data_IF_808889858220
#
_entry.id   IF_808889858220
#
_cell.length_a   1.000
_cell.length_b   1.000
_cell.length_c   1.000
_cell.angle_alpha   90.00
_cell.angle_beta   90.00
_cell.angle_gamma   90.00
#
_symmetry.space_group_name_H-M   'P 1'
#
loop_
_entity.id
_entity.type
_entity.pdbx_description
1 polymer ?
#
# COMPACT_ATOMS: atom_id res chain seq x y z
N UNK A 1 -20.29 17.60 37.96
CA UNK A 1 -19.83 16.50 38.00
C UNK A 1 -19.10 16.81 36.99
N UNK A 2 -17.66 17.04 36.93
CA UNK A 2 -16.27 17.15 35.62
C UNK A 2 -16.31 16.07 34.94
N UNK A 3 -16.16 16.99 33.58
CA UNK A 3 -16.04 16.27 32.24
C UNK A 3 -15.14 14.81 32.24
N UNK A 4 -14.40 14.85 33.17
CA UNK A 4 -13.19 13.70 33.31
C UNK A 4 -14.07 12.21 33.80
N UNK A 5 -15.05 12.37 34.81
CA UNK A 5 -15.33 11.49 35.88
C UNK A 5 -16.44 10.45 34.77
N UNK A 6 -16.99 11.81 33.83
CA UNK A 6 -18.10 11.37 32.49
C UNK A 6 -17.57 10.38 31.90
N UNK A 7 -16.66 10.47 31.01
CA UNK A 7 -15.49 9.45 30.09
C UNK A 7 -14.76 8.46 30.89
N UNK A 8 -14.27 8.30 32.61
CA UNK A 8 -14.04 7.34 32.92
C UNK A 8 -15.54 6.34 33.25
N UNK A 9 -16.43 6.84 33.39
CA UNK A 9 -17.84 6.28 33.63
C UNK A 9 -18.23 5.57 32.05
N UNK A 10 -17.74 6.17 30.98
CA UNK A 10 -18.50 5.53 29.64
C UNK A 10 -17.18 4.63 29.33
N UNK A 11 -16.21 4.91 29.88
CA UNK A 11 -14.87 4.08 29.53
C UNK A 11 -15.33 2.55 30.38
N UNK A 12 -15.84 2.45 31.72
CA UNK A 12 -16.21 1.25 32.31
C UNK A 12 -17.21 0.75 31.79
N UNK A 13 -18.03 1.78 31.39
CA UNK A 13 -19.68 0.95 31.01
C UNK A 13 -19.57 0.56 29.35
N UNK A 14 -18.63 1.63 28.72
CA UNK A 14 -18.53 0.28 26.96
C UNK A 14 -17.60 0.76 26.57
N UNK A 15 -16.49 -0.10 26.96
CA UNK A 15 -15.57 -0.41 26.76
C UNK A 15 -15.02 -0.32 24.73
N UNK A 16 -16.03 -1.68 23.96
CA UNK A 16 -16.37 -1.58 22.71
C UNK A 16 -16.54 0.07 21.79
N UNK A 17 -17.49 0.64 22.51
CA UNK A 17 -17.86 1.99 21.96
C UNK A 17 -16.57 2.92 21.24
N UNK A 18 -15.42 3.09 22.62
CA UNK A 18 -14.10 3.89 22.75
C UNK A 18 -13.51 2.47 21.64
N UNK A 19 -13.38 1.83 21.06
CA UNK A 19 -12.18 0.82 20.38
C UNK A 19 -12.86 1.14 19.17
N UNK A 20 -14.07 1.51 18.70
CA UNK A 20 -14.62 1.75 17.65
C UNK A 20 -14.17 2.92 17.28
N UNK A 21 -14.62 4.10 17.64
CA UNK A 21 -13.95 5.41 17.28
C UNK A 21 -12.76 5.54 16.96
N UNK A 22 -11.98 4.78 17.75
CA UNK A 22 -10.51 4.79 17.79
C UNK A 22 -9.69 4.30 16.38
N UNK A 23 -10.30 3.25 15.90
CA UNK A 23 -9.50 2.07 14.84
C UNK A 23 -10.41 2.81 13.67
N UNK A 24 -11.64 3.49 14.03
CA UNK A 24 -12.08 4.08 12.34
C UNK A 24 -11.25 5.26 11.91
N UNK A 25 -10.62 5.76 12.55
CA UNK A 25 -9.74 7.43 12.40
C UNK A 25 -8.48 7.26 12.00
N UNK A 26 -8.09 6.54 11.77
CA UNK A 26 -6.76 6.37 11.10
C UNK A 26 -6.70 5.70 9.92
N UNK A 27 -7.55 5.91 8.61
CA UNK A 27 -6.18 6.18 7.45
C UNK A 27 -7.18 6.95 6.38
N UNK A 28 -7.14 8.33 6.40
CA UNK A 28 -7.79 8.88 4.54
C UNK A 28 -5.65 7.79 4.24
N UNK A 29 -6.14 6.80 3.56
CA UNK A 29 -5.08 6.71 2.49
C UNK A 29 -5.31 7.34 1.29
N UNK A 30 -4.68 8.32 1.47
CA UNK A 30 -4.58 9.40 -0.21
C UNK A 30 -3.93 8.17 -0.87
N UNK A 31 -5.43 8.04 -1.74
CA UNK A 31 -5.30 7.04 -3.11
C UNK A 31 -3.88 7.50 -3.75
N UNK A 32 -3.01 7.13 -3.66
CA UNK A 32 -1.31 7.53 -4.37
C UNK A 32 -1.97 7.29 -5.45
N UNK A 33 -1.97 7.93 -6.78
CA UNK A 33 -2.03 7.81 -8.17
C UNK A 33 -0.98 6.60 -8.23
N UNK A 34 -1.33 5.79 -9.03
CA UNK A 34 -0.49 4.54 -9.54
C UNK A 34 0.08 4.63 -10.77
N UNK A 35 1.67 5.36 -10.43
CA UNK A 35 2.46 6.04 -11.76
C UNK A 35 2.29 5.06 -12.63
N UNK A 36 1.55 4.90 -13.57
CA UNK A 36 1.78 4.17 -14.85
C UNK A 36 2.54 4.37 -16.02
N UNK A 37 3.50 5.99 -16.17
CA UNK A 37 3.91 6.69 -17.09
C UNK A 37 5.64 6.05 -17.21
N UNK A 38 6.19 6.17 -15.55
CA UNK A 38 7.51 5.86 -16.18
C UNK A 38 7.82 4.26 -15.84
N UNK A 39 9.22 4.19 -16.68
CA UNK A 39 9.35 3.01 -16.68
C UNK A 39 10.39 2.51 -15.72
N UNK A 40 10.83 3.67 -14.76
CA UNK A 40 12.08 3.46 -13.20
C UNK A 40 11.67 4.24 -12.44
N UNK A 41 12.02 4.03 -11.47
CA UNK A 41 12.05 4.53 -10.63
C UNK A 41 13.60 4.87 -10.02
N UNK A 42 13.77 5.67 -9.22
CA UNK A 42 15.63 6.12 -8.57
C UNK A 42 15.11 5.84 -6.87
N UNK A 43 15.61 5.12 -6.38
CA UNK A 43 15.31 5.11 -5.36
C UNK A 43 16.40 5.91 -4.35
N UNK A 44 16.11 6.12 -2.97
CA UNK A 44 17.69 7.19 -2.26
C UNK A 44 18.74 6.53 -2.48
N UNK A 45 18.59 5.16 -2.13
CA UNK A 45 20.09 5.01 -2.52
C UNK A 45 20.76 4.76 -3.90
N UNK A 46 20.26 5.47 -4.56
CA UNK A 46 20.49 4.97 -6.14
C UNK A 46 20.20 4.15 -6.79
N UNK A 47 19.57 3.07 -6.33
CA UNK A 47 19.04 1.83 -7.01
C UNK A 47 18.19 2.36 -7.74
N UNK A 48 18.15 1.45 -9.23
CA UNK A 48 17.19 1.70 -9.98
C UNK A 48 16.22 0.22 -9.91
N UNK A 49 14.71 0.76 -9.71
CA UNK A 49 13.60 -0.63 -10.20
C UNK A 49 12.86 -0.02 -11.31
N UNK A 50 12.42 -1.07 -11.88
CA UNK A 50 11.58 -1.29 -12.90
C UNK A 50 10.25 -1.08 -12.39
N UNK A 51 9.28 0.00 -13.20
CA UNK A 51 7.77 0.05 -12.65
C UNK A 51 7.42 -1.05 -13.04
N UNK A 52 6.32 -1.83 -12.02
CA UNK A 52 5.57 -3.22 -12.85
C UNK A 52 4.70 -2.51 -13.69
N UNK A 53 4.06 -1.42 -12.76
CA UNK A 53 2.87 -0.73 -13.90
C UNK A 53 2.99 0.14 -15.10
N UNK A 54 3.94 0.58 -15.71
CA UNK A 54 4.49 0.36 -17.04
C UNK A 54 4.20 -0.46 -17.91
N UNK A 55 3.26 -0.29 -19.24
CA UNK A 55 2.99 -1.41 -20.26
C UNK A 55 4.08 -1.80 -20.69
N UNK A 56 4.80 -0.88 -20.97
CA UNK A 56 6.23 -1.40 -21.96
C UNK A 56 7.11 -2.73 -20.82
N UNK A 57 7.05 -1.93 -20.11
CA UNK A 57 7.89 -2.85 -18.37
C UNK A 57 7.41 -4.05 -18.78
N UNK A 58 5.92 -3.90 -18.63
CA UNK A 58 5.10 -5.43 -18.56
C UNK A 58 5.13 -6.43 -19.81
N UNK A 59 5.01 -6.07 -20.94
CA UNK A 59 4.98 -6.35 -22.30
C UNK A 59 6.86 -6.78 -22.39
N UNK A 60 7.73 -6.20 -22.20
CA UNK A 60 9.81 -6.91 -21.83
C UNK A 60 9.70 -7.77 -21.16
N UNK A 61 8.93 -7.65 -20.38
CA UNK A 61 9.03 -9.07 -19.41
C UNK A 61 8.29 -9.94 -19.69
N UNK A 62 7.27 -9.81 -20.21
CA UNK A 62 6.27 -11.28 -20.93
C UNK A 62 7.39 -11.70 -22.04
N UNK A 63 7.94 -10.98 -22.61
CA UNK A 63 9.01 -11.32 -23.77
C UNK A 63 9.75 -12.17 -23.31
N UNK A 64 10.82 -11.39 -22.31
CA UNK A 64 11.66 -11.98 -21.95
C UNK A 64 11.46 -13.63 -21.48
N UNK A 65 10.45 -13.67 -20.71
CA UNK A 65 9.55 -14.99 -19.78
C UNK A 65 9.46 -16.08 -21.12
N UNK A 66 9.05 -15.57 -22.00
CA UNK A 66 8.77 -16.60 -23.02
C UNK A 66 10.21 -17.18 -24.15
N UNK A 67 11.35 -16.44 -24.30
CA UNK A 67 12.54 -16.15 -23.90
C UNK A 67 12.97 -17.32 -23.31
N UNK A 68 13.20 -16.90 -22.30
CA UNK A 68 13.83 -18.23 -21.45
C UNK A 68 13.28 -19.52 -21.49
N UNK A 69 11.72 -19.42 -21.60
CA UNK A 69 10.51 -20.95 -21.81
C UNK A 69 11.69 -22.04 -22.84
N UNK A 70 11.61 -21.06 -23.91
CA UNK A 70 12.06 -21.70 -25.56
C UNK A 70 13.31 -22.10 -25.17
N UNK A 71 14.48 -21.23 -24.45
CA UNK A 71 15.60 -21.61 -24.57
C UNK A 71 15.69 -22.88 -23.43
N UNK A 72 14.88 -23.15 -22.51
CA UNK A 72 14.93 -24.97 -21.84
C UNK A 72 14.52 -25.93 -22.27
N UNK A 73 14.00 -25.52 -23.69
CA UNK A 73 13.05 -26.60 -24.44
C UNK A 73 14.39 -26.97 -25.54
N UNK A 74 15.43 -26.97 -25.72
CA UNK A 74 16.64 -26.99 -26.60
C UNK A 74 17.82 -27.32 -25.82
#
# INVERSE_FOLDING_TARGET
MSKLFKLILKAILSPEKIVKDTLIDKKQVNQVEINTKDRFFVNKDGSIALNPNNEEVQKAFAANIEKLHSIRKG
#
